data_IF_839906036116
#
_entry.id   IF_839906036116
#
_cell.length_a   1.000
_cell.length_b   1.000
_cell.length_c   1.000
_cell.angle_alpha   90.00
_cell.angle_beta   90.00
_cell.angle_gamma   90.00
#
_symmetry.space_group_name_H-M   'P 1'
#
loop_
_entity.id
_entity.type
_entity.pdbx_description
1 polymer ?
#
# COMPACT_ATOMS: atom_id res chain seq x y z
N UNK A 1 -34.45 36.74 -41.14
CA UNK A 1 -32.97 36.58 -40.81
C UNK A 1 -32.81 36.45 -39.19
N UNK A 2 -32.71 36.18 -38.14
CA UNK A 2 -32.55 36.77 -37.33
C UNK A 2 -30.68 36.86 -36.86
N UNK A 3 -29.73 37.95 -37.22
CA UNK A 3 -28.54 37.74 -37.01
C UNK A 3 -28.05 38.22 -35.76
N UNK A 4 -28.18 36.93 -35.16
CA UNK A 4 -27.53 37.29 -33.74
C UNK A 4 -26.42 37.47 -33.59
N UNK A 5 -25.62 38.98 -32.98
CA UNK A 5 -24.33 39.27 -32.64
C UNK A 5 -23.80 38.48 -31.73
N UNK A 6 -22.38 38.25 -32.63
CA UNK A 6 -21.81 37.58 -32.12
C UNK A 6 -20.68 38.38 -31.18
N UNK A 7 -20.49 38.02 -29.81
CA UNK A 7 -19.27 39.10 -28.82
C UNK A 7 -18.14 38.92 -29.62
N UNK A 8 -17.60 40.32 -29.22
CA UNK A 8 -16.15 40.62 -29.85
C UNK A 8 -15.89 40.11 -28.85
N UNK A 9 -13.61 40.38 -29.03
CA UNK A 9 -12.73 40.37 -28.20
C UNK A 9 -12.60 40.92 -27.33
N UNK A 10 -13.03 41.74 -26.94
CA UNK A 10 -13.08 42.48 -25.61
C UNK A 10 -14.48 42.41 -24.83
N UNK A 11 -15.20 41.91 -25.49
CA UNK A 11 -16.62 40.84 -24.60
C UNK A 11 -15.73 40.02 -23.68
N UNK A 12 -15.38 39.25 -24.45
CA UNK A 12 -14.64 37.77 -23.66
C UNK A 12 -13.79 38.30 -22.71
N UNK A 13 -12.84 39.50 -22.86
CA UNK A 13 -11.74 40.02 -22.03
C UNK A 13 -12.86 40.36 -20.62
N UNK A 14 -14.10 40.80 -20.76
CA UNK A 14 -14.95 41.66 -19.74
C UNK A 14 -15.15 39.84 -19.02
N UNK A 15 -15.70 38.80 -19.83
CA UNK A 15 -16.25 37.87 -18.98
C UNK A 15 -15.14 37.06 -18.26
N UNK A 16 -13.84 37.29 -18.69
CA UNK A 16 -12.53 36.09 -17.80
C UNK A 16 -12.60 37.20 -16.63
N UNK A 17 -12.82 38.85 -16.83
CA UNK A 17 -12.18 39.48 -15.54
C UNK A 17 -13.33 38.92 -14.48
N UNK A 18 -14.79 38.82 -15.14
CA UNK A 18 -15.92 38.35 -14.63
C UNK A 18 -16.04 36.35 -14.17
N UNK A 19 -14.48 35.92 -14.19
CA UNK A 19 -14.64 34.76 -13.98
C UNK A 19 -16.02 33.48 -15.15
N UNK A 20 -15.64 34.06 -15.87
CA UNK A 20 -17.00 33.57 -17.19
C UNK A 20 -15.85 33.46 -18.45
N UNK A 21 -16.27 31.71 -18.52
CA UNK A 21 -15.11 31.55 -19.59
C UNK A 21 -16.34 31.85 -21.28
N UNK A 22 -15.11 32.02 -22.38
CA UNK A 22 -16.17 31.54 -23.27
C UNK A 22 -16.45 30.81 -24.09
N UNK A 23 -16.56 29.29 -23.93
CA UNK A 23 -17.75 28.23 -23.78
C UNK A 23 -18.89 28.94 -23.18
N UNK A 24 -18.85 29.15 -21.84
CA UNK A 24 -19.80 29.77 -21.18
C UNK A 24 -20.59 30.59 -21.94
N UNK A 25 -20.03 31.75 -21.95
CA UNK A 25 -20.28 33.37 -23.40
C UNK A 25 -21.50 32.57 -23.97
N UNK A 26 -20.83 31.57 -24.87
CA UNK A 26 -21.55 31.26 -25.98
C UNK A 26 -22.37 30.54 -25.52
N UNK A 27 -23.13 29.05 -24.92
CA UNK A 27 -23.41 28.79 -24.10
C UNK A 27 -25.02 29.57 -24.00
N UNK A 28 -24.42 30.67 -23.20
CA UNK A 28 -25.54 31.63 -22.78
C UNK A 28 -26.24 31.83 -23.95
N UNK A 29 -25.50 32.73 -25.25
CA UNK A 29 -26.26 33.50 -26.12
C UNK A 29 -26.79 32.12 -26.90
N UNK A 30 -26.32 31.27 -27.02
CA UNK A 30 -26.20 29.85 -28.30
C UNK A 30 -28.10 29.58 -27.73
N UNK A 31 -28.74 29.49 -26.50
CA UNK A 31 -29.86 29.11 -25.58
C UNK A 31 -30.79 30.29 -25.60
N UNK A 32 -30.05 31.65 -26.38
CA UNK A 32 -31.23 32.73 -26.74
C UNK A 32 -31.70 33.52 -25.90
N UNK A 33 -32.07 33.09 -24.42
CA UNK A 33 -32.53 33.79 -23.41
C UNK A 33 -31.84 35.45 -22.80
N UNK A 34 -30.35 35.25 -23.24
CA UNK A 34 -29.87 36.18 -22.26
C UNK A 34 -29.42 36.79 -23.77
N UNK A 35 -28.74 38.15 -23.29
CA UNK A 35 -28.17 39.45 -24.27
C UNK A 35 -26.73 39.11 -23.77
N UNK A 36 -25.86 39.32 -24.86
CA UNK A 36 -24.20 39.86 -25.03
C UNK A 36 -24.06 40.09 -23.56
N UNK A 37 -24.44 41.08 -22.98
CA UNK A 37 -23.75 41.95 -21.79
C UNK A 37 -24.50 40.89 -20.57
N UNK A 38 -25.48 40.51 -20.51
CA UNK A 38 -26.28 39.36 -19.66
C UNK A 38 -25.00 38.38 -20.00
N UNK A 39 -24.60 37.76 -20.80
CA UNK A 39 -23.81 36.93 -20.91
C UNK A 39 -22.42 36.70 -20.76
N UNK A 40 -21.90 38.26 -20.02
CA UNK A 40 -20.66 38.25 -19.90
C UNK A 40 -20.39 38.94 -18.66
N UNK A 41 -21.55 39.76 -17.93
CA UNK A 41 -21.74 40.50 -16.47
C UNK A 41 -22.45 39.29 -15.76
N UNK A 42 -23.29 38.40 -15.98
CA UNK A 42 -24.01 37.59 -15.17
C UNK A 42 -23.05 36.61 -14.44
N UNK A 43 -23.06 36.18 -12.88
CA UNK A 43 -22.48 34.97 -12.67
C UNK A 43 -22.89 33.77 -12.50
N UNK A 44 -22.38 33.18 -12.95
CA UNK A 44 -22.42 31.66 -13.11
C UNK A 44 -23.60 31.13 -12.92
N UNK A 45 -24.44 30.72 -13.74
CA UNK A 45 -26.07 30.19 -12.83
C UNK A 45 -26.59 29.29 -12.30
N UNK A 46 -25.30 28.94 -10.88
CA UNK A 46 -26.22 27.76 -10.13
C UNK A 46 -26.54 28.38 -8.62
N UNK A 47 -27.47 28.29 -8.41
CA UNK A 47 -27.98 29.04 -7.09
C UNK A 47 -26.56 28.30 -5.66
N UNK A 48 -26.58 27.22 -5.76
CA UNK A 48 -25.62 26.47 -5.30
C UNK A 48 -24.01 27.73 -5.58
N UNK A 49 -23.31 28.03 -6.65
CA UNK A 49 -22.29 29.02 -7.08
C UNK A 49 -22.65 30.23 -6.14
N UNK A 50 -23.66 30.41 -6.59
CA UNK A 50 -24.03 32.05 -5.85
C UNK A 50 -24.09 31.92 -4.03
N UNK A 51 -24.55 31.06 -3.67
CA UNK A 51 -24.99 30.93 -1.94
C UNK A 51 -23.52 30.80 -1.67
N UNK A 52 -22.50 29.97 -1.91
CA UNK A 52 -21.34 29.70 -1.30
C UNK A 52 -20.15 29.79 -2.31
N UNK A 53 -20.07 31.39 -2.87
CA UNK A 53 -19.10 31.93 -3.50
C UNK A 53 -17.50 32.08 -2.45
N UNK A 54 -17.81 32.81 -1.40
CA UNK A 54 -17.06 32.85 -0.49
C UNK A 54 -16.47 31.67 0.51
N UNK A 55 -16.66 30.01 -0.15
CA UNK A 55 -15.89 29.30 0.41
C UNK A 55 -15.71 28.75 -1.06
N UNK A 56 -16.30 28.67 -2.51
CA UNK A 56 -15.37 28.28 -3.46
C UNK A 56 -13.93 28.97 -3.54
N UNK A 57 -13.85 30.36 -3.39
CA UNK A 57 -12.76 30.96 -3.29
C UNK A 57 -11.82 30.36 -1.94
N UNK A 58 -12.36 29.98 -1.38
CA UNK A 58 -11.12 29.40 -0.15
C UNK A 58 -11.06 28.08 0.23
N UNK A 59 -12.09 27.39 -0.78
CA UNK A 59 -11.68 26.03 -1.51
C UNK A 59 -10.71 25.82 -2.91
N UNK A 60 -10.43 26.73 -3.50
CA UNK A 60 -9.30 26.97 -4.37
C UNK A 60 -8.15 27.71 -3.90
N UNK A 61 -7.77 28.42 -2.70
CA UNK A 61 -7.05 28.61 -2.11
C UNK A 61 -6.20 27.26 -1.32
N UNK A 62 -7.58 26.51 -0.61
CA UNK A 62 -6.65 25.11 -0.28
C UNK A 62 -6.36 24.17 -0.62
N UNK A 63 -6.48 24.16 -2.44
CA UNK A 63 -5.93 23.22 -3.28
C UNK A 63 -6.93 22.05 -3.67
N UNK A 64 -8.40 22.55 -2.55
CA UNK A 64 -9.65 21.84 -3.01
C UNK A 64 -10.60 22.36 -4.28
N UNK A 65 -10.53 20.93 -5.33
CA UNK A 65 -11.66 21.37 -6.55
C UNK A 65 -12.89 21.82 -6.14
N UNK A 66 -13.48 22.54 -7.35
CA UNK A 66 -14.87 22.91 -7.07
C UNK A 66 -15.76 21.91 -7.26
N UNK A 67 -15.45 20.76 -7.75
CA UNK A 67 -16.31 19.62 -8.17
C UNK A 67 -16.42 18.63 -6.52
N UNK A 68 -14.90 18.76 -6.02
CA UNK A 68 -15.20 18.22 -4.46
C UNK A 68 -15.67 18.94 -3.65
N UNK A 69 -15.63 20.11 -3.19
CA UNK A 69 -16.15 21.47 -2.05
C UNK A 69 -17.40 20.88 -2.58
N UNK A 70 -18.22 20.77 -3.88
CA UNK A 70 -19.47 21.01 -4.07
C UNK A 70 -20.11 19.52 -3.99
N UNK A 71 -19.68 18.17 -4.17
CA UNK A 71 -19.67 17.51 -3.58
C UNK A 71 -19.77 17.00 -1.74
N UNK A 72 -19.12 17.85 -0.95
CA UNK A 72 -18.68 17.56 -0.01
C UNK A 72 -20.43 18.51 0.71
N UNK A 73 -20.71 19.82 -0.03
CA UNK A 73 -22.01 20.35 0.60
C UNK A 73 -23.09 19.34 0.32
N UNK A 74 -23.24 18.88 -1.22
CA UNK A 74 -24.72 17.99 -1.41
C UNK A 74 -24.40 16.70 -0.67
N UNK A 75 -23.71 15.73 -0.91
CA UNK A 75 -23.49 14.54 -1.14
C UNK A 75 -23.24 13.63 0.14
N UNK A 76 -22.35 14.48 1.23
CA UNK A 76 -21.67 14.35 2.66
C UNK A 76 -22.39 13.45 2.98
N UNK A 77 -22.56 12.01 2.86
CA UNK A 77 -23.76 11.02 3.94
C UNK A 77 -23.16 10.23 4.84
N UNK A 78 -21.69 10.71 5.42
CA UNK A 78 -21.33 10.02 6.32
C UNK A 78 -21.38 11.72 7.21
N UNK A 79 -21.21 12.59 6.89
CA UNK A 79 -20.48 13.91 7.52
C UNK A 79 -21.39 15.02 7.11
N UNK A 80 -22.22 15.67 8.08
CA UNK A 80 -22.63 16.69 7.27
C UNK A 80 -21.82 18.31 7.62
N UNK A 81 -21.35 18.55 5.78
CA UNK A 81 -20.40 19.58 5.89
C UNK A 81 -20.70 21.00 5.80
N UNK A 82 -19.88 21.17 7.37
CA UNK A 82 -20.22 23.04 7.15
C UNK A 82 -19.30 23.85 5.77
N UNK A 83 -19.69 24.55 5.18
CA UNK A 83 -19.10 25.29 3.81
C UNK A 83 -17.64 25.85 4.62
N UNK A 84 -17.16 26.11 5.59
CA UNK A 84 -16.12 26.06 6.14
C UNK A 84 -14.74 24.92 5.94
N UNK A 85 -15.68 24.08 6.61
CA UNK A 85 -15.45 22.76 6.87
C UNK A 85 -14.95 22.15 5.35
N UNK A 86 -15.94 22.46 4.61
CA UNK A 86 -15.66 20.93 2.99
C UNK A 86 -14.68 22.38 2.41
N UNK A 87 -14.37 23.94 2.71
CA UNK A 87 -13.66 24.15 1.99
C UNK A 87 -11.86 24.30 2.28
N UNK A 88 -11.81 23.90 3.74
CA UNK A 88 -10.72 23.58 4.43
C UNK A 88 -10.00 22.25 5.00
N UNK A 89 -10.99 21.57 4.96
CA UNK A 89 -9.92 20.16 5.23
C UNK A 89 -9.65 19.59 3.52
N UNK A 90 -8.19 18.89 4.07
CA UNK A 90 -7.95 18.29 2.51
C UNK A 90 -8.77 17.23 2.22
N UNK A 91 -8.76 17.33 0.81
CA UNK A 91 -9.47 16.15 -0.08
C UNK A 91 -8.30 14.93 0.31
N UNK A 92 -9.21 14.00 0.68
CA UNK A 92 -8.87 12.47 0.67
C UNK A 92 -8.18 12.20 -0.29
N UNK A 93 -6.66 12.56 -0.32
CA UNK A 93 -5.45 11.85 -1.10
C UNK A 93 -5.67 10.55 -1.81
N UNK A 94 -6.24 9.92 -2.50
CA UNK A 94 -6.11 8.77 -3.26
C UNK A 94 -4.73 8.72 -2.96
N UNK A 95 -3.95 7.86 -1.36
CA UNK A 95 -2.81 7.12 -1.79
C UNK A 95 -2.52 6.34 -2.97
N UNK A 96 -2.11 6.87 -4.26
CA UNK A 96 -1.63 6.02 -5.32
C UNK A 96 -1.37 4.79 -5.05
N UNK A 97 -1.85 3.86 -4.47
CA UNK A 97 -1.35 2.58 -4.50
C UNK A 97 -0.35 1.67 -5.36
N UNK A 98 1.06 1.40 -4.94
CA UNK A 98 2.05 0.88 -5.60
C UNK A 98 1.76 -0.50 -5.74
N UNK A 99 1.29 -0.87 -6.58
CA UNK A 99 0.77 -2.42 -6.80
C UNK A 99 1.64 -2.66 -7.85
N UNK A 100 2.35 -3.65 -7.03
CA UNK A 100 3.33 -4.54 -8.27
C UNK A 100 2.78 -5.62 -8.24
N UNK A 101 2.79 -6.17 -9.25
CA UNK A 101 2.09 -7.71 -9.69
C UNK A 101 3.18 -8.58 -9.33
N UNK A 102 2.39 -9.73 -7.85
CA UNK A 102 3.25 -10.93 -7.43
C UNK A 102 4.29 -11.63 -8.57
N UNK A 103 5.52 -11.88 -8.07
CA UNK A 103 6.47 -12.97 -8.88
C UNK A 103 6.00 -14.25 -8.47
N UNK A 104 6.21 -15.85 -9.21
CA UNK A 104 5.76 -16.85 -8.96
C UNK A 104 6.37 -17.12 -7.84
N UNK A 105 7.33 -16.71 -7.19
CA UNK A 105 7.95 -17.18 -5.92
C UNK A 105 7.30 -16.70 -4.40
N UNK A 106 6.91 -15.41 -4.57
CA UNK A 106 6.14 -14.80 -3.82
C UNK A 106 4.58 -15.24 -4.15
N UNK A 107 4.06 -15.86 -5.04
CA UNK A 107 3.21 -16.48 -5.20
C UNK A 107 2.97 -17.92 -4.38
N UNK A 108 4.18 -18.56 -4.43
CA UNK A 108 4.66 -19.93 -3.85
C UNK A 108 4.80 -19.55 -2.53
N UNK A 109 5.86 -18.54 -1.83
CA UNK A 109 5.56 -18.48 -0.31
C UNK A 109 4.39 -18.15 0.19
N UNK A 110 3.20 -17.15 -0.30
CA UNK A 110 2.09 -17.18 -0.33
C UNK A 110 0.93 -18.33 0.17
N UNK A 111 1.46 -19.05 -0.47
CA UNK A 111 0.83 -20.30 -1.10
C UNK A 111 1.19 -21.31 0.50
N UNK A 112 2.82 -21.73 0.51
CA UNK A 112 2.89 -21.85 2.24
C UNK A 112 1.94 -21.92 3.39
N UNK A 113 1.72 -20.44 3.34
CA UNK A 113 0.68 -19.71 4.53
C UNK A 113 -0.44 -19.91 4.26
N UNK A 114 -1.00 -20.57 3.33
CA UNK A 114 -2.50 -20.66 2.85
C UNK A 114 -3.24 -19.71 2.67
N UNK A 115 -2.59 -18.82 1.72
CA UNK A 115 -3.13 -17.78 0.86
C UNK A 115 -2.74 -17.66 -0.65
N UNK A 116 -4.46 -17.76 -1.02
CA UNK A 116 -4.22 -18.01 -2.23
C UNK A 116 -3.45 -16.56 -3.37
N UNK A 117 -3.42 -17.08 -4.60
CA UNK A 117 -2.91 -15.68 -5.52
C UNK A 117 -3.99 -14.98 -5.55
N UNK A 118 -4.97 -15.27 -5.82
CA UNK A 118 -6.46 -14.06 -5.24
C UNK A 118 -6.29 -12.83 -4.45
N UNK A 119 -5.97 -14.07 -3.17
CA UNK A 119 -5.95 -13.24 -1.86
C UNK A 119 -4.76 -12.69 -1.69
N UNK A 120 -3.71 -12.85 -2.25
CA UNK A 120 -2.63 -11.99 -2.24
C UNK A 120 -2.55 -10.62 -3.28
N UNK A 121 -3.25 -10.97 -4.64
CA UNK A 121 -3.46 -9.90 -5.50
C UNK A 121 -4.27 -8.81 -4.71
N UNK A 122 -6.01 -9.47 -3.82
CA UNK A 122 -6.46 -8.35 -3.52
C UNK A 122 -5.68 -7.53 -2.16
N UNK A 123 -4.76 -8.08 -1.44
CA UNK A 123 -4.07 -7.19 -0.57
C UNK A 123 -3.29 -6.32 -0.78
N UNK A 124 -2.44 -6.54 -2.19
CA UNK A 124 -1.54 -5.59 -2.58
C UNK A 124 -2.61 -4.33 -3.19
N UNK A 125 -3.38 -4.67 -3.66
CA UNK A 125 -4.90 -3.80 -4.23
C UNK A 125 -5.28 -3.08 -3.15
N UNK A 126 -5.52 -3.42 -1.96
CA UNK A 126 -6.02 -3.03 -0.50
C UNK A 126 -4.35 -2.18 0.35
N UNK A 127 -3.26 -1.24 -0.14
CA UNK A 127 -2.07 -0.86 0.03
C UNK A 127 -1.13 -1.90 0.89
N UNK A 128 -1.28 -2.88 1.29
CA UNK A 128 -0.54 -4.02 1.87
C UNK A 128 0.66 -4.15 1.24
N UNK A 129 1.33 -3.68 1.91
CA UNK A 129 3.15 -4.33 1.57
C UNK A 129 3.20 -5.75 1.16
N UNK A 130 4.37 -5.98 0.22
CA UNK A 130 4.55 -6.96 -0.54
C UNK A 130 4.92 -8.45 0.62
N UNK A 131 5.83 -7.93 1.59
CA UNK A 131 6.33 -8.45 2.72
C UNK A 131 5.08 -9.15 4.00
N UNK A 132 4.37 -7.90 3.65
CA UNK A 132 3.03 -7.99 4.68
C UNK A 132 1.69 -9.03 4.14
N UNK A 133 1.85 -9.22 3.37
CA UNK A 133 1.03 -9.70 2.29
C UNK A 133 1.40 -11.83 1.92
N UNK A 134 2.28 -11.54 2.10
CA UNK A 134 2.81 -12.91 2.04
C UNK A 134 3.33 -13.73 3.38
N UNK A 135 3.87 -12.95 3.92
CA UNK A 135 3.71 -13.54 5.62
C UNK A 135 2.49 -13.41 6.85
N UNK A 136 1.55 -12.79 5.96
CA UNK A 136 0.29 -12.90 6.86
C UNK A 136 -1.19 -13.96 6.93
N UNK A 137 -0.98 -15.19 7.56
CA UNK A 137 -1.95 -16.37 6.85
C UNK A 137 -3.53 -15.40 6.94
N UNK A 138 -3.80 -16.92 6.17
CA UNK A 138 -5.95 -16.68 6.64
C UNK A 138 -6.65 -16.69 8.04
N UNK A 139 -6.98 -15.72 8.34
CA UNK A 139 -7.71 -15.77 9.36
C UNK A 139 -6.93 -15.26 11.07
N UNK A 140 -6.24 -14.48 10.46
CA UNK A 140 -5.34 -14.05 11.71
C UNK A 140 -4.75 -12.11 10.96
N UNK A 141 -4.82 -11.81 12.66
CA UNK A 141 -4.48 -10.34 12.32
C UNK A 141 -3.07 -10.51 12.45
N UNK A 142 -2.70 -8.88 11.68
CA UNK A 142 -1.36 -8.98 11.38
C UNK A 142 -0.52 -8.75 13.05
N UNK A 143 -1.57 -8.09 13.88
CA UNK A 143 -1.37 -8.23 14.99
C UNK A 143 -0.96 -9.46 16.15
N UNK A 144 -1.90 -10.20 15.52
CA UNK A 144 -1.54 -11.96 16.23
C UNK A 144 -2.51 -12.13 17.26
N UNK A 145 -3.84 -11.28 17.51
CA UNK A 145 -4.66 -11.22 18.28
C UNK A 145 -5.65 -12.26 18.44
N UNK A 146 -5.45 -13.10 16.72
CA UNK A 146 -6.17 -14.31 16.40
C UNK A 146 -5.41 -15.44 16.45
N UNK A 147 -5.71 -16.25 17.20
CA UNK A 147 -4.68 -17.61 17.37
C UNK A 147 -4.30 -18.60 16.09
N UNK A 148 -2.78 -18.35 16.78
CA UNK A 148 -1.72 -18.05 15.47
C UNK A 148 -1.72 -19.87 15.45
N UNK A 149 -2.77 -20.80 14.89
CA UNK A 149 -2.47 -22.03 14.71
C UNK A 149 -1.86 -22.68 13.67
N UNK A 150 -2.00 -21.97 12.52
CA UNK A 150 -1.24 -22.14 11.15
C UNK A 150 -0.11 -21.96 11.58
N UNK A 151 0.78 -20.85 12.04
CA UNK A 151 1.64 -20.50 12.25
C UNK A 151 2.82 -21.13 12.69
N UNK A 152 1.68 -22.47 13.94
CA UNK A 152 2.40 -22.83 15.00
C UNK A 152 2.60 -24.24 14.21
N UNK A 153 1.53 -24.51 13.22
CA UNK A 153 1.57 -25.86 12.31
C UNK A 153 2.65 -25.75 11.43
N UNK A 154 2.89 -24.71 10.75
CA UNK A 154 3.96 -24.52 10.06
C UNK A 154 5.31 -24.01 10.69
N UNK A 155 5.67 -24.02 12.20
CA UNK A 155 6.93 -23.58 13.10
C UNK A 155 6.92 -24.91 13.30
N UNK A 156 6.09 -26.23 13.44
CA UNK A 156 6.70 -27.29 13.79
C UNK A 156 6.58 -28.30 13.01
N UNK A 157 6.18 -27.60 11.80
CA UNK A 157 6.82 -28.83 10.12
C UNK A 157 8.48 -27.88 10.31
N UNK A 158 8.73 -26.67 10.51
CA UNK A 158 9.98 -26.23 10.24
C UNK A 158 11.22 -26.82 11.41
N UNK A 159 10.34 -27.72 12.72
CA UNK A 159 11.11 -28.26 13.92
C UNK A 159 11.44 -26.61 15.05
N UNK A 160 10.89 -25.97 14.77
CA UNK A 160 10.30 -24.64 15.69
C UNK A 160 9.05 -25.10 16.43
N UNK A 161 9.45 -24.81 18.05
CA UNK A 161 8.82 -25.32 19.21
C UNK A 161 8.14 -23.99 19.37
N UNK A 162 6.54 -24.58 19.71
CA UNK A 162 5.62 -23.34 20.26
C UNK A 162 6.46 -22.12 20.81
N UNK A 163 7.22 -22.56 22.01
CA UNK A 163 8.09 -21.90 22.77
C UNK A 163 8.60 -20.97 22.03
N UNK A 164 9.50 -21.39 21.33
CA UNK A 164 10.41 -20.63 20.38
C UNK A 164 9.63 -19.45 19.12
N UNK A 165 8.89 -20.07 18.67
CA UNK A 165 7.64 -18.94 18.46
C UNK A 165 7.25 -18.24 18.84
N UNK A 166 6.86 -18.02 20.11
CA UNK A 166 6.16 -16.85 20.50
C UNK A 166 7.48 -16.15 21.04
N UNK A 167 8.74 -16.56 21.58
CA UNK A 167 9.66 -16.07 22.19
C UNK A 167 10.19 -15.19 20.56
N UNK A 168 10.02 -15.82 19.58
CA UNK A 168 10.89 -14.87 18.76
C UNK A 168 9.19 -13.59 18.00
N UNK A 169 8.30 -14.41 18.23
CA UNK A 169 7.05 -12.75 18.28
C UNK A 169 7.12 -12.02 19.65
N UNK A 170 7.16 -12.68 20.71
CA UNK A 170 7.96 -11.23 21.20
C UNK A 170 9.03 -10.48 21.19
N UNK A 171 10.38 -10.88 20.51
CA UNK A 171 11.25 -10.24 20.46
C UNK A 171 11.07 -9.55 19.20
N UNK A 172 9.53 -9.35 18.38
CA UNK A 172 9.02 -8.56 17.38
C UNK A 172 9.62 -9.06 16.11
N UNK A 173 9.81 -10.64 15.69
CA UNK A 173 9.95 -11.10 14.32
C UNK A 173 8.21 -11.24 13.72
N UNK A 174 8.27 -11.00 12.84
CA UNK A 174 6.82 -11.51 12.16
C UNK A 174 6.43 -12.95 12.21
N UNK A 175 5.34 -13.36 12.19
CA UNK A 175 4.54 -14.50 12.30
C UNK A 175 5.39 -15.50 11.06
N UNK A 176 5.36 -15.07 9.95
CA UNK A 176 6.00 -16.08 9.14
C UNK A 176 7.91 -16.18 10.00
N UNK A 177 8.58 -15.24 9.69
CA UNK A 177 10.09 -15.13 10.21
C UNK A 177 9.75 -15.98 11.45
N UNK A 178 9.19 -15.76 11.88
CA UNK A 178 8.86 -16.78 13.68
C UNK A 178 8.91 -18.12 13.40
N UNK A 179 7.89 -18.57 12.20
CA UNK A 179 7.89 -19.76 11.91
C UNK A 179 8.60 -20.45 10.94
N UNK A 180 9.40 -19.51 10.06
CA UNK A 180 10.25 -20.33 9.08
C UNK A 180 12.15 -20.51 9.55
N UNK A 181 12.61 -19.26 10.29
CA UNK A 181 14.04 -19.03 10.55
C UNK A 181 14.31 -20.26 11.37
N UNK A 182 15.24 -20.76 10.37
CA UNK A 182 15.96 -21.82 11.49
C UNK A 182 16.57 -21.28 12.35
N UNK A 183 16.27 -22.45 13.59
CA UNK A 183 17.61 -22.67 14.68
C UNK A 183 18.75 -22.39 14.58
N UNK A 184 19.98 -22.31 15.22
CA UNK A 184 21.14 -21.85 15.21
C UNK A 184 21.55 -21.68 14.43
N UNK A 185 22.26 -22.94 14.29
CA UNK A 185 23.35 -23.05 12.60
C UNK A 185 22.92 -23.93 11.60
N UNK A 186 21.59 -24.25 11.74
CA UNK A 186 20.26 -25.56 11.37
C UNK A 186 20.80 -25.54 9.17
N UNK A 187 21.14 -23.84 9.17
CA UNK A 187 20.94 -23.56 7.67
C UNK A 187 22.65 -24.34 7.10
N UNK A 188 23.64 -24.19 7.72
CA UNK A 188 24.72 -24.67 7.46
C UNK A 188 25.19 -26.34 7.50
N UNK A 189 23.38 -26.86 7.85
CA UNK A 189 23.82 -28.49 8.17
C UNK A 189 24.05 -29.19 6.44
N UNK A 190 23.04 -28.86 5.58
CA UNK A 190 23.21 -29.54 4.86
C UNK A 190 24.19 -28.67 3.96
N UNK A 191 25.10 -27.75 4.11
CA UNK A 191 26.43 -27.68 3.39
C UNK A 191 27.30 -28.43 3.85
N UNK A 192 27.63 -28.79 5.18
CA UNK A 192 28.32 -29.63 6.14
C UNK A 192 27.90 -30.82 5.58
N UNK A 193 27.05 -31.72 5.37
CA UNK A 193 26.49 -32.91 4.96
C UNK A 193 27.03 -33.35 3.34
N UNK A 194 26.78 -32.25 2.79
CA UNK A 194 27.50 -31.94 1.36
C UNK A 194 29.44 -32.27 1.21
N UNK A 195 30.01 -31.80 2.02
CA UNK A 195 31.13 -31.54 2.42
C UNK A 195 31.73 -32.69 2.82
N UNK A 196 31.30 -33.59 3.27
CA UNK A 196 31.31 -34.66 4.04
C UNK A 196 31.50 -35.09 5.73
N UNK A 197 31.15 -33.73 6.12
CA UNK A 197 31.03 -33.38 7.55
C UNK A 197 30.01 -33.86 8.72
N UNK A 198 30.26 -34.86 9.21
CA UNK A 198 28.75 -35.19 10.23
C UNK A 198 28.48 -33.58 10.63
N UNK A 199 27.07 -33.82 11.37
CA UNK A 199 26.41 -32.55 12.19
C UNK A 199 26.83 -32.57 13.29
N UNK A 200 27.24 -33.65 14.10
CA UNK A 200 28.14 -33.95 15.06
C UNK A 200 29.19 -32.98 15.27
N UNK A 201 30.23 -33.34 13.98
CA UNK A 201 31.46 -32.68 14.36
C UNK A 201 31.02 -30.82 13.75
N UNK A 202 30.74 -30.45 12.74
CA UNK A 202 29.76 -29.72 12.80
C UNK A 202 29.78 -29.04 13.91
N UNK A 203 28.85 -28.94 14.67
CA UNK A 203 28.10 -28.21 15.71
C UNK A 203 29.57 -28.21 16.77
N UNK A 204 30.49 -29.21 17.10
CA UNK A 204 31.84 -29.38 17.60
C UNK A 204 32.46 -28.49 17.27
N UNK A 205 32.93 -28.11 15.94
CA UNK A 205 33.45 -27.11 15.14
C UNK A 205 32.96 -25.41 15.52
N UNK A 206 31.72 -25.31 15.34
CA UNK A 206 30.93 -24.06 16.27
C UNK A 206 30.94 -24.06 17.54
N UNK A 207 30.81 -25.25 18.45
CA UNK A 207 30.96 -24.81 19.49
C UNK A 207 32.54 -24.30 20.07
N UNK A 208 33.55 -24.80 18.84
CA UNK A 208 34.88 -24.45 19.32
C UNK A 208 35.37 -22.77 18.89
N UNK A 209 34.27 -22.18 18.57
CA UNK A 209 33.85 -20.91 17.80
C UNK A 209 34.44 -20.78 16.55
N UNK A 210 34.62 -21.92 15.80
CA UNK A 210 35.10 -21.92 14.73
C UNK A 210 33.80 -21.20 13.67
N UNK A 211 33.87 -20.15 12.81
CA UNK A 211 32.82 -19.68 11.89
C UNK A 211 32.21 -20.56 11.26
N UNK A 212 30.55 -20.56 11.46
CA UNK A 212 29.73 -21.55 10.53
C UNK A 212 30.08 -22.22 9.41
N UNK A 213 30.75 -20.98 8.55
CA UNK A 213 30.94 -21.49 6.90
C UNK A 213 32.02 -22.23 6.89
N UNK A 214 32.77 -21.57 7.61
CA UNK A 214 34.28 -22.58 7.64
C UNK A 214 33.95 -24.20 8.33
N UNK A 215 33.38 -24.04 9.40
CA UNK A 215 32.76 -25.23 10.27
C UNK A 215 32.03 -26.18 9.54
N UNK A 216 31.60 -25.72 8.30
CA UNK A 216 30.80 -26.71 7.34
C UNK A 216 31.63 -27.16 5.92
N UNK A 217 32.83 -26.15 5.49
CA UNK A 217 33.28 -26.57 4.44
C UNK A 217 35.03 -27.39 4.52
N UNK A 218 35.64 -26.61 6.10
CA UNK A 218 37.15 -27.51 6.19
C UNK A 218 36.80 -28.94 6.54
N UNK A 219 38.04 -29.89 5.53
CA UNK A 219 37.37 -31.48 5.38
C UNK A 219 38.11 -31.81 6.93
N UNK A 220 37.95 -32.58 7.07
CA UNK A 220 38.23 -33.90 8.53
C UNK A 220 39.53 -33.66 8.37
N UNK A 221 40.59 -33.86 9.15
CA UNK A 221 41.84 -34.29 9.59
C UNK A 221 41.96 -36.07 9.21
N UNK A 222 42.55 -36.34 8.39
CA UNK A 222 42.40 -37.99 8.10
C UNK A 222 43.73 -38.26 9.24
N UNK A 223 43.07 -39.58 10.28
CA UNK A 223 44.49 -39.90 11.05
C UNK A 223 44.74 -41.14 10.46
N UNK A 224 46.29 -41.37 10.55
CA UNK A 224 46.80 -42.67 9.84
C UNK A 224 46.73 -43.49 11.42
N UNK A 225 46.40 -44.60 11.35
CA UNK A 225 46.51 -45.36 12.59
C UNK A 225 47.67 -46.23 12.71
N UNK A 226 48.73 -46.06 13.43
CA UNK A 226 50.14 -46.35 13.76
C UNK A 226 49.74 -48.02 14.23
N UNK A 227 50.25 -48.47 12.69
CA UNK A 227 50.55 -50.27 13.21
C UNK A 227 51.28 -50.27 14.40
N UNK A 228 50.77 -50.88 15.47
CA UNK A 228 51.66 -51.02 16.66
C UNK A 228 52.51 -51.84 16.73
N UNK A 229 53.75 -52.68 16.78
CA UNK A 229 54.58 -53.38 16.42
C UNK A 229 54.52 -54.45 17.35
#
# INVERSE_FOLDING_TARGET
MNNKEKPTESQYKIAEQNGISRQTVNQRIKKGKKTIEQAITEPLSGEFARKYRKYIDVAKKNGIDYQTFRKRILYGKRRKWTPEEAATEPATVYRKINYQKPSKEEIKQAASIGVSEKLLDQRLRHGWTMERAITSPVGTSYEGKEKNVKMLKLARSNGISDSTYYRRRKEGMTPYEAATKPKGFEEYIPLAEANGINTKAFYQRVKRKMDPYEAATKPPRKYKKKQIS
#
